data_IF_329750209923
#
_entry.id   IF_329750209923
#
_cell.length_a   1.000
_cell.length_b   1.000
_cell.length_c   1.000
_cell.angle_alpha   90.00
_cell.angle_beta   90.00
_cell.angle_gamma   90.00
#
_symmetry.space_group_name_H-M   'P 1'
#
loop_
_entity.id
_entity.type
_entity.pdbx_description
1 polymer ?
#
# COMPACT_ATOMS: atom_id res chain seq x y z
N UNK A 1 3.45 -27.98 -15.99
CA UNK A 1 2.99 -27.56 -14.13
C UNK A 1 3.40 -26.51 -13.68
N UNK A 2 3.45 -25.21 -13.91
CA UNK A 2 3.16 -24.33 -13.07
C UNK A 2 2.89 -23.80 -11.76
N UNK A 3 4.09 -24.13 -11.08
CA UNK A 3 3.98 -23.78 -9.71
C UNK A 3 4.01 -21.98 -9.47
N UNK A 4 2.69 -21.26 -9.57
CA UNK A 4 2.71 -19.87 -8.91
C UNK A 4 3.61 -19.55 -7.92
N UNK A 5 5.17 -19.59 -7.54
CA UNK A 5 5.34 -18.83 -6.48
C UNK A 5 4.76 -17.90 -6.15
N UNK A 6 3.78 -17.24 -5.32
CA UNK A 6 3.56 -16.28 -4.93
C UNK A 6 4.53 -16.06 -3.89
N UNK A 7 4.72 -14.70 -3.75
CA UNK A 7 5.85 -14.22 -2.74
C UNK A 7 5.29 -12.85 -2.46
N UNK A 8 5.73 -12.69 -1.04
CA UNK A 8 5.68 -11.18 -0.84
C UNK A 8 6.23 -9.89 -1.44
N UNK A 9 5.50 -9.91 -1.85
CA UNK A 9 6.00 -8.07 -2.76
C UNK A 9 4.77 -7.04 -2.61
N UNK A 10 5.36 -5.72 -1.97
CA UNK A 10 4.69 -4.63 -2.54
C UNK A 10 5.31 -3.51 -3.47
N UNK A 11 4.46 -3.46 -4.81
CA UNK A 11 4.96 -2.87 -6.08
C UNK A 11 5.11 -1.32 -5.45
N UNK A 12 6.23 -0.78 -6.37
CA UNK A 12 6.46 0.03 -6.00
C UNK A 12 5.47 1.19 -6.79
N UNK A 13 5.20 2.61 -6.40
CA UNK A 13 4.21 3.33 -6.99
C UNK A 13 5.22 4.02 -8.24
N UNK A 14 4.80 4.64 -9.22
CA UNK A 14 5.86 4.78 -9.74
C UNK A 14 4.97 5.36 -11.71
N UNK A 15 5.16 6.98 -12.14
CA UNK A 15 4.72 8.10 -11.48
C UNK A 15 3.10 8.13 -12.57
N UNK A 16 2.31 9.04 -12.02
CA UNK A 16 0.83 9.50 -13.09
C UNK A 16 0.86 10.80 -12.05
N UNK A 17 1.41 11.84 -13.16
CA UNK A 17 1.38 13.36 -12.36
C UNK A 17 -0.22 14.19 -12.54
N UNK A 18 -1.31 13.21 -12.71
CA UNK A 18 -2.61 14.08 -13.07
C UNK A 18 -3.45 12.91 -12.47
N UNK A 19 -3.45 11.74 -11.54
CA UNK A 19 -4.20 11.32 -10.82
C UNK A 19 -4.52 11.22 -9.20
N UNK A 20 -5.25 11.60 -8.47
CA UNK A 20 -5.17 12.42 -7.58
C UNK A 20 -5.54 10.94 -6.63
N UNK A 21 -5.97 9.44 -7.40
CA UNK A 21 -5.76 7.91 -6.64
C UNK A 21 -4.44 6.99 -7.27
N UNK A 22 -3.87 6.61 -6.30
CA UNK A 22 -2.53 6.05 -5.78
C UNK A 22 -3.10 4.76 -6.16
N UNK A 23 -3.22 3.96 -6.81
CA UNK A 23 -3.80 2.69 -6.92
C UNK A 23 -2.13 1.94 -6.09
N UNK A 24 -2.01 0.86 -4.66
CA UNK A 24 -1.37 0.00 -4.50
C UNK A 24 -1.60 -1.01 -4.58
N UNK A 25 -0.84 -2.05 -4.99
CA UNK A 25 -1.00 -3.28 -5.06
C UNK A 25 0.14 -4.23 -4.40
N UNK A 26 -0.62 -5.13 -3.54
CA UNK A 26 0.40 -6.27 -2.74
C UNK A 26 0.13 -7.63 -3.50
N UNK A 27 1.12 -8.80 -3.24
CA UNK A 27 0.94 -10.04 -3.26
C UNK A 27 1.17 -10.73 -2.02
N UNK A 28 0.42 -11.51 -1.50
CA UNK A 28 0.37 -12.42 -0.09
C UNK A 28 0.99 -13.81 -0.56
N UNK A 29 2.02 -13.92 -0.02
CA UNK A 29 2.58 -15.90 -0.42
C UNK A 29 1.28 -16.52 0.25
N UNK A 30 0.63 -16.52 1.24
CA UNK A 30 -0.09 -17.42 2.18
C UNK A 30 -0.95 -15.67 2.66
N UNK A 31 -1.97 -16.73 3.11
CA UNK A 31 -3.66 -15.84 3.52
C UNK A 31 -3.31 -15.59 4.76
N UNK A 32 -3.49 -14.16 5.44
CA UNK A 32 -3.27 -13.48 6.84
C UNK A 32 -3.82 -12.65 6.93
N UNK A 33 -3.87 -12.12 8.45
CA UNK A 33 -4.35 -10.53 8.91
C UNK A 33 -3.02 -9.73 7.82
N UNK A 34 -3.48 -8.67 6.98
CA UNK A 34 -2.55 -7.54 6.17
C UNK A 34 -3.18 -6.37 7.39
N UNK A 35 -2.35 -5.80 7.15
CA UNK A 35 -2.82 -3.83 7.49
C UNK A 35 -1.58 -3.39 6.30
N UNK A 36 -2.56 -2.29 5.61
CA UNK A 36 -1.88 -1.13 4.92
C UNK A 36 -2.07 -0.15 5.27
N UNK A 37 -0.76 0.72 5.94
CA UNK A 37 -1.37 2.05 6.24
C UNK A 37 -0.46 2.98 5.63
N UNK A 38 -0.77 4.35 5.64
CA UNK A 38 -0.06 5.66 5.08
C UNK A 38 0.57 6.57 6.36
N UNK A 39 1.79 7.19 5.86
CA UNK A 39 2.45 7.54 7.03
C UNK A 39 2.79 8.71 6.08
N UNK A 40 2.87 10.08 7.38
CA UNK A 40 3.64 11.37 6.93
C UNK A 40 5.10 10.97 7.22
N UNK A 41 6.33 12.13 6.50
CA UNK A 41 7.18 12.07 6.45
C UNK A 41 7.92 12.16 8.09
N UNK A 42 7.16 12.43 9.12
CA UNK A 42 7.15 12.31 10.84
C UNK A 42 6.65 10.91 11.40
N UNK A 43 6.25 9.96 10.48
CA UNK A 43 5.97 9.01 11.04
C UNK A 43 4.19 8.93 11.74
N UNK A 44 3.64 9.90 11.55
CA UNK A 44 2.13 9.77 11.61
C UNK A 44 1.26 9.32 10.89
N UNK A 45 0.41 8.21 11.49
CA UNK A 45 -0.41 7.86 10.45
C UNK A 45 -1.83 8.73 9.96
N UNK A 46 -1.43 8.58 8.65
CA UNK A 46 -2.27 9.49 8.18
C UNK A 46 -3.37 8.88 7.36
N UNK A 47 -3.75 7.69 7.12
CA UNK A 47 -4.28 6.49 6.58
C UNK A 47 -4.29 4.80 6.70
N UNK A 48 -5.28 4.63 7.35
CA UNK A 48 -5.41 2.89 7.42
C UNK A 48 -6.46 2.70 6.07
N UNK A 49 -6.02 1.52 4.88
CA UNK A 49 -7.11 1.70 3.84
C UNK A 49 -6.94 0.16 3.40
N UNK A 50 -6.33 -0.83 4.31
CA UNK A 50 -6.71 -2.16 4.91
C UNK A 50 -6.30 -2.54 5.96
N UNK A 51 -7.31 -3.27 6.71
CA UNK A 51 -6.88 -4.03 8.36
C UNK A 51 -7.79 -4.95 8.52
N UNK A 52 -7.81 -5.99 7.57
CA UNK A 52 -8.43 -7.23 7.49
C UNK A 52 -7.96 -8.34 7.27
N UNK A 53 -8.26 -9.91 7.32
CA UNK A 53 -7.92 -11.09 6.83
C UNK A 53 -8.00 -11.15 5.10
N UNK A 54 -7.29 -11.32 4.33
CA UNK A 54 -6.93 -11.53 3.07
C UNK A 54 -6.72 -13.09 2.73
N UNK A 55 -6.97 -13.65 1.95
CA UNK A 55 -6.37 -14.68 0.93
C UNK A 55 -4.90 -14.87 0.61
N UNK A 56 -4.71 -15.58 0.36
CA UNK A 56 -2.97 -16.07 -0.78
C UNK A 56 -3.92 -15.20 -2.21
N UNK A 57 -3.19 -14.14 -2.43
CA UNK A 57 -3.25 -14.02 -3.90
C UNK A 57 -2.23 -12.55 -4.18
N UNK A 58 -2.91 -12.12 -5.29
CA UNK A 58 -2.84 -10.45 -5.40
C UNK A 58 -3.80 -9.61 -5.21
N UNK A 59 -3.75 -8.44 -4.78
CA UNK A 59 -4.69 -7.80 -3.94
C UNK A 59 -4.16 -6.48 -4.40
N UNK A 60 -5.25 -5.08 -4.31
CA UNK A 60 -4.94 -3.79 -4.81
C UNK A 60 -6.04 -3.14 -3.52
N UNK A 61 -5.17 -1.98 -3.52
CA UNK A 61 -6.46 -0.77 -2.80
C UNK A 61 -5.97 0.62 -3.07
N UNK A 62 -7.33 0.90 -3.05
CA UNK A 62 -6.98 3.15 -3.50
C UNK A 62 -6.64 3.79 -2.32
N UNK A 63 -5.81 4.60 -2.85
CA UNK A 63 -5.49 5.54 -1.99
C UNK A 63 -5.98 7.15 -2.71
N UNK A 64 -7.35 7.31 -1.46
CA UNK A 64 -7.38 8.37 -2.58
C UNK A 64 -7.41 9.77 -1.39
N UNK A 65 -6.69 11.01 -2.10
CA UNK A 65 -6.65 12.23 -1.13
C UNK A 65 -7.76 13.02 -1.33
N UNK A 66 -8.77 12.26 -2.23
CA UNK A 66 -10.70 13.62 -2.41
C UNK A 66 -10.89 14.33 -1.58
N UNK A 67 -10.72 13.36 -0.36
CA UNK A 67 -11.72 13.42 0.89
C UNK A 67 -10.89 13.78 2.16
N UNK A 68 -9.52 14.07 2.16
CA UNK A 68 -8.49 14.43 3.31
C UNK A 68 -7.82 15.72 2.96
N UNK A 69 -7.68 16.11 3.75
CA UNK A 69 -6.67 17.67 3.56
C UNK A 69 -5.04 17.03 3.10
N UNK A 70 -4.85 16.08 2.65
CA UNK A 70 -3.76 15.95 2.51
C UNK A 70 -2.62 16.54 1.00
N UNK A 71 -1.98 16.95 2.15
CA UNK A 71 -1.09 17.85 0.72
C UNK A 71 -0.19 17.08 0.10
N UNK A 72 0.17 17.92 -0.98
CA UNK A 72 1.32 17.50 -1.75
C UNK A 72 2.09 17.37 -0.86
N UNK A 73 3.51 16.07 -1.17
CA UNK A 73 4.38 15.81 -0.36
C UNK A 73 4.96 14.51 -0.33
N UNK A 74 5.95 13.97 0.39
CA UNK A 74 6.24 12.52 0.18
C UNK A 74 5.51 12.20 1.78
N UNK A 75 5.04 10.58 1.28
CA UNK A 75 4.51 9.41 2.39
C UNK A 75 4.64 8.79 1.98
N UNK A 76 4.83 7.46 3.03
CA UNK A 76 5.09 6.25 3.46
C UNK A 76 3.67 5.39 3.06
N UNK A 77 4.11 4.39 2.55
CA UNK A 77 2.66 3.17 2.98
C UNK A 77 3.73 2.24 2.95
N UNK A 78 3.19 1.88 4.08
CA UNK A 78 3.45 0.34 5.00
C UNK A 78 2.77 -1.29 4.83
N UNK A 79 3.06 -2.48 4.25
CA UNK A 79 2.11 -3.21 4.04
C UNK A 79 2.96 -4.31 5.27
N UNK A 80 1.82 -4.86 6.14
CA UNK A 80 2.43 -5.47 7.33
C UNK A 80 1.08 -6.60 7.06
N UNK A 81 2.17 -8.03 7.03
CA UNK A 81 1.36 -9.47 7.44
C UNK A 81 2.00 -10.05 8.31
N UNK A 82 1.67 -10.51 9.39
CA UNK A 82 2.18 -11.55 10.31
C UNK A 82 3.83 -10.76 10.64
N UNK A 83 5.03 -11.50 10.33
CA UNK A 83 6.52 -11.06 10.49
C UNK A 83 6.94 -10.29 8.84
N UNK A 84 6.06 -10.42 7.96
CA UNK A 84 6.42 -9.65 7.12
C UNK A 84 5.84 -8.20 6.80
N UNK A 85 7.30 -7.15 6.68
CA UNK A 85 6.62 -5.86 6.90
C UNK A 85 7.63 -5.06 5.82
N UNK A 86 6.54 -4.63 4.93
CA UNK A 86 7.42 -3.88 3.66
C UNK A 86 6.68 -2.15 3.58
N UNK A 87 7.87 -1.17 3.64
CA UNK A 87 7.30 0.06 3.44
C UNK A 87 7.90 0.41 2.13
N UNK A 88 7.01 1.00 1.49
CA UNK A 88 7.45 1.79 0.05
C UNK A 88 7.18 3.63 0.35
N UNK A 89 8.04 4.30 -0.37
CA UNK A 89 7.57 5.75 -0.47
C UNK A 89 6.51 6.22 -1.49
N UNK A 90 6.40 7.04 -1.47
CA UNK A 90 5.46 7.72 -2.47
C UNK A 90 5.41 8.95 -2.51
N UNK A 91 5.08 10.07 -3.82
CA UNK A 91 5.34 10.97 -3.75
C UNK A 91 3.59 11.16 -4.07
N UNK A 92 3.10 12.18 -3.24
CA UNK A 92 1.66 12.57 -3.61
C UNK A 92 1.95 14.01 -4.22
N UNK A 93 1.57 14.10 -5.28
CA UNK A 93 1.10 15.54 -5.78
C UNK A 93 -0.36 15.89 -6.14
N UNK A 94 -0.91 17.16 -5.00
CA UNK A 94 -2.15 17.78 -5.82
C UNK A 94 -1.99 18.84 -7.26
#
# INVERSE_FOLDING_TARGET
NSHSSFSFNLSQNYPNPFNPETEIRWQLAIGGHVTLKIYDVLGNEVATLVNEYQSKGVHQSLFSTKNNDVVSGIYFYQLQSGDFIQTKKMIFLK
#
